data_IF_818886516766
#
_entry.id   IF_818886516766
#
_cell.length_a   1.000
_cell.length_b   1.000
_cell.length_c   1.000
_cell.angle_alpha   90.00
_cell.angle_beta   90.00
_cell.angle_gamma   90.00
#
_symmetry.space_group_name_H-M   'P 1'
#
loop_
_entity.id
_entity.type
_entity.pdbx_description
1 polymer ?
#
# COMPACT_ATOMS: atom_id res chain seq x y z
N UNK A 1 17.09 1.49 -12.03
CA UNK A 1 15.27 1.79 -12.15
C UNK A 1 14.35 1.24 -11.43
N UNK A 2 13.86 2.10 -10.77
CA UNK A 2 13.01 2.34 -9.34
C UNK A 2 11.81 2.02 -9.64
N UNK A 3 11.10 1.75 -8.81
CA UNK A 3 9.70 1.10 -8.78
C UNK A 3 8.86 2.28 -8.51
N UNK A 4 9.36 3.40 -8.84
CA UNK A 4 8.45 4.75 -8.11
C UNK A 4 6.90 4.98 -9.34
N UNK A 5 7.34 4.87 -10.74
CA UNK A 5 6.15 4.90 -11.64
C UNK A 5 5.05 4.15 -11.25
N UNK A 6 5.46 2.39 -11.34
CA UNK A 6 4.22 2.17 -10.77
C UNK A 6 3.71 1.82 -9.68
N UNK A 7 4.17 2.51 -8.91
CA UNK A 7 3.52 2.30 -7.20
C UNK A 7 2.55 4.20 -7.71
N UNK A 8 2.97 5.08 -8.66
CA UNK A 8 2.32 6.01 -8.52
C UNK A 8 1.03 6.05 -9.09
N UNK A 9 1.15 5.01 -10.16
CA UNK A 9 -0.30 4.55 -11.15
C UNK A 9 -1.00 3.75 -9.85
N UNK A 10 -0.45 3.27 -9.51
CA UNK A 10 -1.42 2.63 -8.07
C UNK A 10 -2.44 3.36 -7.38
N UNK A 11 -1.50 3.95 -7.10
CA UNK A 11 -1.73 5.54 -6.20
C UNK A 11 -3.21 6.18 -6.48
N UNK A 12 -2.41 6.41 -8.11
CA UNK A 12 -3.86 6.80 -8.65
C UNK A 12 -5.06 6.01 -8.81
N UNK A 13 -4.86 4.79 -9.34
CA UNK A 13 -6.19 3.94 -9.55
C UNK A 13 -6.96 3.83 -8.20
N UNK A 14 -6.16 3.57 -7.03
CA UNK A 14 -6.99 3.30 -5.77
C UNK A 14 -7.57 4.52 -5.46
N UNK A 15 -6.87 5.82 -5.94
CA UNK A 15 -7.66 7.36 -5.09
C UNK A 15 -8.92 7.45 -6.02
N UNK A 16 -8.79 6.48 -7.97
CA UNK A 16 -9.74 6.94 -8.60
C UNK A 16 -10.69 5.89 -8.39
N UNK A 17 -10.82 4.86 -7.58
CA UNK A 17 -11.84 3.59 -7.34
C UNK A 17 -12.56 4.04 -6.10
N UNK A 18 -11.65 5.09 -5.01
CA UNK A 18 -12.04 5.50 -4.09
C UNK A 18 -13.34 6.55 -4.12
N UNK A 19 -12.89 6.74 -5.35
CA UNK A 19 -14.07 8.30 -5.75
C UNK A 19 -15.68 7.55 -5.98
N UNK A 20 -15.24 5.87 -6.63
CA UNK A 20 -17.04 5.25 -7.10
C UNK A 20 -16.96 4.42 -6.26
N UNK A 21 -16.45 3.72 -5.76
CA UNK A 21 -17.05 2.74 -4.90
C UNK A 21 -17.46 2.57 -3.59
N UNK A 22 -18.56 2.76 -3.32
CA UNK A 22 -19.12 3.34 -2.28
C UNK A 22 -18.75 2.24 -0.96
N UNK A 23 -18.36 0.99 -0.99
CA UNK A 23 -17.94 -0.20 0.07
C UNK A 23 -16.67 0.32 0.36
N UNK A 24 -15.77 0.68 -0.69
CA UNK A 24 -14.46 1.27 -0.21
C UNK A 24 -14.55 2.87 0.00
N UNK A 25 -15.39 3.43 0.47
CA UNK A 25 -15.13 4.61 0.99
C UNK A 25 -16.04 4.02 2.34
N UNK A 26 -16.59 3.29 2.73
CA UNK A 26 -17.54 2.85 3.89
C UNK A 26 -15.93 2.31 4.96
N UNK A 27 -15.26 0.99 4.44
CA UNK A 27 -13.92 0.97 5.02
C UNK A 27 -13.27 2.01 5.06
N UNK A 28 -13.03 2.73 4.51
CA UNK A 28 -12.56 3.93 4.63
C UNK A 28 -12.79 5.35 5.41
N UNK A 29 -13.93 5.13 6.18
CA UNK A 29 -14.70 6.01 7.08
C UNK A 29 -13.86 6.77 7.82
N UNK A 30 -13.17 7.60 8.36
CA UNK A 30 -12.74 8.11 9.85
C UNK A 30 -10.95 7.30 10.09
N UNK A 31 -10.53 6.76 9.01
CA UNK A 31 -9.22 6.35 9.02
C UNK A 31 -8.04 6.87 8.10
N UNK A 32 -7.29 7.56 9.29
CA UNK A 32 -6.05 8.35 9.09
C UNK A 32 -4.63 7.36 9.59
N UNK A 33 -4.33 6.70 8.45
CA UNK A 33 -2.89 5.97 8.53
C UNK A 33 -1.41 6.74 8.38
N UNK A 34 -0.40 6.40 8.75
CA UNK A 34 0.77 7.06 8.09
C UNK A 34 1.31 5.57 7.76
N UNK A 35 1.79 5.53 6.40
CA UNK A 35 2.08 4.18 6.15
C UNK A 35 3.69 4.47 5.03
N UNK A 36 4.36 3.46 5.67
CA UNK A 36 5.40 3.42 5.05
C UNK A 36 5.80 1.83 4.64
N UNK A 37 6.37 1.90 3.05
CA UNK A 37 6.71 1.40 1.61
C UNK A 37 8.08 1.32 2.44
N UNK A 38 9.11 -0.18 2.91
CA UNK A 38 10.22 -0.42 2.57
C UNK A 38 10.71 -1.30 1.84
N UNK A 39 11.44 -1.06 0.27
CA UNK A 39 12.07 -1.97 -0.74
C UNK A 39 13.19 -2.08 -0.59
N UNK A 40 14.03 -2.04 0.75
CA UNK A 40 15.32 -1.97 0.84
C UNK A 40 16.43 -0.68 0.13
N UNK A 41 16.08 -0.76 -0.86
CA UNK A 41 17.14 0.60 -2.03
C UNK A 41 16.23 1.09 -2.27
N UNK A 42 14.52 0.88 -1.99
CA UNK A 42 14.04 2.43 -2.01
C UNK A 42 13.00 2.36 -0.83
N UNK A 43 12.33 3.49 -0.86
CA UNK A 43 11.33 3.74 0.34
C UNK A 43 10.34 5.05 -0.23
N UNK A 44 9.38 4.56 0.18
CA UNK A 44 8.11 5.83 -0.14
C UNK A 44 7.43 5.71 1.25
N UNK A 45 6.59 6.69 1.23
CA UNK A 45 5.86 7.22 2.29
C UNK A 45 4.52 7.66 1.65
N UNK A 46 3.18 7.84 2.86
CA UNK A 46 1.91 8.26 2.04
C UNK A 46 0.91 8.45 3.41
N UNK A 47 0.13 9.14 3.40
CA UNK A 47 -0.89 9.47 4.24
C UNK A 47 -2.18 9.17 3.89
N UNK A 48 -2.39 8.03 4.22
CA UNK A 48 -3.80 7.04 4.43
C UNK A 48 -4.92 8.55 4.91
N UNK A 49 -5.92 9.63 4.77
CA UNK A 49 -7.05 10.42 4.84
C UNK A 49 -7.77 10.89 4.31
N UNK A 50 -9.21 11.00 4.28
CA UNK A 50 -10.36 11.44 3.74
C UNK A 50 -10.40 10.71 2.55
N UNK A 51 -10.17 9.27 2.77
CA UNK A 51 -10.97 8.38 1.99
C UNK A 51 -9.69 8.19 0.76
N UNK A 52 -8.63 8.46 0.93
CA UNK A 52 -7.95 8.49 -0.74
C UNK A 52 -6.36 8.67 0.42
N UNK A 53 -5.33 8.49 -0.70
CA UNK A 53 -3.92 8.37 -0.23
C UNK A 53 -3.53 9.68 -0.46
N UNK A 54 -2.84 10.16 0.16
CA UNK A 54 -2.06 11.32 -0.36
C UNK A 54 -0.47 11.58 0.13
N UNK A 55 -0.02 13.05 -0.34
CA UNK A 55 1.23 13.01 -0.15
C UNK A 55 2.23 11.77 -0.12
N UNK A 56 2.20 10.91 -1.21
CA UNK A 56 2.61 9.89 -1.79
C UNK A 56 4.21 10.65 -2.15
N UNK A 57 5.36 10.28 -1.64
CA UNK A 57 7.22 10.82 -1.72
C UNK A 57 7.72 9.50 -1.01
N UNK A 58 8.93 9.84 -2.32
CA UNK A 58 9.67 8.79 -1.24
C UNK A 58 10.70 9.58 0.17
N UNK A 59 10.90 8.61 0.93
CA UNK A 59 11.46 8.79 1.87
C UNK A 59 10.64 7.96 2.95
N UNK A 60 11.42 8.19 4.61
CA UNK A 60 10.81 7.63 5.69
C UNK A 60 9.64 8.56 6.53
N UNK A 61 8.78 7.94 6.90
CA UNK A 61 8.16 8.64 8.21
C UNK A 61 8.30 8.22 9.29
N UNK A 62 8.18 8.65 10.05
CA UNK A 62 8.10 8.76 11.75
C UNK A 62 7.08 8.11 12.18
N UNK A 63 7.35 6.89 12.74
CA UNK A 63 6.22 6.20 13.71
C UNK A 63 5.12 5.62 12.86
N UNK A 64 5.20 4.88 11.78
CA UNK A 64 4.44 4.70 10.80
C UNK A 64 3.50 3.85 11.87
N UNK A 65 1.77 4.20 10.91
CA UNK A 65 0.43 2.99 11.81
C UNK A 65 0.72 1.99 10.75
N UNK A 66 1.73 1.99 10.21
CA UNK A 66 1.06 0.73 8.81
C UNK A 66 2.79 0.46 8.24
N UNK A 67 3.70 -0.27 8.16
CA UNK A 67 4.87 -1.10 7.19
C UNK A 67 4.61 -1.60 6.42
N UNK A 68 5.00 -1.29 4.77
CA UNK A 68 4.89 -2.53 4.00
C UNK A 68 6.71 -3.12 3.76
N UNK A 69 6.97 -3.90 3.74
CA UNK A 69 7.99 -4.19 3.38
C UNK A 69 8.00 -5.61 2.22
N UNK A 70 8.84 -4.87 1.43
CA UNK A 70 8.96 -5.97 -0.04
C UNK A 70 10.14 -5.66 -0.71
N UNK A 71 10.22 -5.95 -2.20
CA UNK A 71 11.46 -5.39 -2.58
C UNK A 71 10.91 -5.22 -4.31
N UNK A 72 11.50 -4.46 -4.84
CA UNK A 72 10.97 -3.52 -6.24
C UNK A 72 10.73 -4.94 -7.10
N UNK A 73 11.21 -6.30 -7.12
CA UNK A 73 11.13 -7.20 -8.16
C UNK A 73 9.47 -7.53 -7.68
N UNK A 74 9.42 -8.11 -6.35
CA UNK A 74 8.34 -8.59 -6.30
C UNK A 74 7.30 -7.73 -6.23
N UNK A 75 7.14 -5.87 -6.63
CA UNK A 75 6.17 -5.02 -6.32
C UNK A 75 6.33 -5.16 -8.22
N UNK A 76 7.18 -5.01 -9.23
CA UNK A 76 6.56 -5.56 -10.57
C UNK A 76 5.85 -6.96 -10.79
N UNK A 77 5.89 -7.85 -10.04
CA UNK A 77 5.32 -9.17 -9.98
C UNK A 77 4.07 -8.69 -9.77
N UNK A 78 3.71 -7.99 -8.83
CA UNK A 78 2.16 -7.65 -8.35
C UNK A 78 1.53 -6.80 -9.00
N UNK A 79 2.40 -5.81 -9.64
CA UNK A 79 1.94 -5.06 -10.56
C UNK A 79 1.27 -5.30 -11.60
N UNK A 80 2.02 -6.24 -13.02
CA UNK A 80 2.09 -7.08 -13.42
C UNK A 80 1.40 -7.98 -13.42
N UNK A 81 0.43 -8.44 -12.32
CA UNK A 81 -0.18 -9.37 -12.43
C UNK A 81 0.48 -11.04 -12.46
N UNK A 82 1.58 -10.96 -12.53
CA UNK A 82 2.47 -12.36 -12.38
C UNK A 82 2.52 -13.28 -10.93
N UNK A 83 2.15 -12.84 -9.66
CA UNK A 83 2.27 -12.80 -8.64
C UNK A 83 0.66 -12.38 -7.75
N UNK A 84 0.05 -13.49 -7.43
CA UNK A 84 -1.10 -12.71 -6.40
C UNK A 84 -0.62 -12.26 -5.30
N UNK A 85 -0.96 -11.18 -4.64
CA UNK A 85 -0.67 -10.35 -3.57
C UNK A 85 -1.00 -12.04 -2.43
N UNK A 86 -1.48 -12.12 -2.21
CA UNK A 86 -1.87 -13.36 -1.22
C UNK A 86 -0.44 -14.59 -0.86
N UNK A 87 -0.17 -14.57 -2.52
CA UNK A 87 1.05 -15.77 -2.81
C UNK A 87 2.19 -15.22 -2.22
N UNK A 88 2.24 -13.69 -2.77
CA UNK A 88 3.61 -12.71 -2.21
C UNK A 88 3.80 -13.03 -0.71
N UNK A 89 2.47 -12.89 -0.06
CA UNK A 89 2.19 -12.69 1.55
C UNK A 89 2.60 -13.70 2.40
N UNK A 90 2.27 -15.24 1.24
CA UNK A 90 2.14 -16.24 1.91
C UNK A 90 3.71 -17.31 1.84
N UNK A 91 4.47 -16.50 1.02
CA UNK A 91 6.12 -16.53 0.74
C UNK A 91 6.62 -15.33 1.64
N UNK A 92 5.92 -14.89 2.10
CA UNK A 92 7.04 -13.90 2.95
C UNK A 92 7.96 -12.98 1.98
N UNK A 93 7.46 -12.93 0.97
CA UNK A 93 8.37 -11.44 -0.13
C UNK A 93 7.12 -10.18 0.43
N UNK A 94 6.26 -9.99 0.56
CA UNK A 94 5.50 -8.85 1.24
C UNK A 94 5.02 -9.08 2.91
N UNK A 95 5.54 -8.24 3.58
CA UNK A 95 5.37 -8.34 4.98
C UNK A 95 4.53 -7.05 5.53
N UNK A 96 3.63 -7.09 6.09
CA UNK A 96 3.03 -5.41 6.23
C UNK A 96 2.93 -5.72 8.36
N UNK A 97 3.18 -4.63 8.63
CA UNK A 97 3.63 -4.86 10.11
C UNK A 97 2.34 -3.35 10.57
N UNK A 98 1.88 -3.51 11.48
CA UNK A 98 0.50 -2.50 12.05
C UNK A 98 -0.29 -3.49 13.10
N UNK A 99 -1.50 -2.93 13.16
CA UNK A 99 -2.46 -3.82 14.03
C UNK A 99 -3.06 -4.53 13.45
N UNK A 100 -3.47 -5.48 13.99
CA UNK A 100 -4.17 -6.35 13.39
C UNK A 100 -5.28 -6.17 12.75
N UNK A 101 -6.05 -5.18 13.03
CA UNK A 101 -7.29 -4.62 12.68
C UNK A 101 -7.06 -3.70 11.39
N UNK A 102 -5.63 -2.72 11.37
CA UNK A 102 -5.43 -3.00 10.02
C UNK A 102 -4.72 -3.57 8.58
N UNK A 103 -4.53 -4.66 9.40
CA UNK A 103 -3.78 -5.77 8.46
C UNK A 103 -4.55 -6.32 8.07
N UNK A 104 -6.25 -6.89 8.78
CA UNK A 104 -7.35 -7.36 8.12
C UNK A 104 -7.94 -6.75 6.97
N UNK A 105 -8.07 -5.31 7.73
CA UNK A 105 -8.51 -4.12 6.72
C UNK A 105 -8.08 -4.18 5.17
N UNK A 106 -6.85 -4.31 4.99
CA UNK A 106 -5.60 -4.07 3.67
C UNK A 106 -6.00 -5.53 3.16
N UNK A 107 -6.20 -6.78 4.07
CA UNK A 107 -6.53 -8.06 2.70
C UNK A 107 -7.63 -7.88 2.56
N UNK A 108 -8.76 -6.75 2.58
CA UNK A 108 -9.95 -7.15 1.77
C UNK A 108 -9.75 -6.35 0.45
N UNK A 109 -8.74 -5.57 0.57
CA UNK A 109 -7.85 -4.85 -1.03
C UNK A 109 -7.72 -5.97 -1.69
N UNK A 110 -7.05 -6.89 -1.13
CA UNK A 110 -6.12 -7.54 -2.25
C UNK A 110 -7.06 -8.45 -2.88
#
# INVERSE_FOLDING_TARGET
MTVKCLLDDLVMKFNQKAERDEALQEELEGITRKVQIDLGSEQYKFILENKRIGSFTEGRIENPDISLISDPRTIEDLVSGKMKPMKAWALKKLKIKGSLDDILRLRKFF
#
